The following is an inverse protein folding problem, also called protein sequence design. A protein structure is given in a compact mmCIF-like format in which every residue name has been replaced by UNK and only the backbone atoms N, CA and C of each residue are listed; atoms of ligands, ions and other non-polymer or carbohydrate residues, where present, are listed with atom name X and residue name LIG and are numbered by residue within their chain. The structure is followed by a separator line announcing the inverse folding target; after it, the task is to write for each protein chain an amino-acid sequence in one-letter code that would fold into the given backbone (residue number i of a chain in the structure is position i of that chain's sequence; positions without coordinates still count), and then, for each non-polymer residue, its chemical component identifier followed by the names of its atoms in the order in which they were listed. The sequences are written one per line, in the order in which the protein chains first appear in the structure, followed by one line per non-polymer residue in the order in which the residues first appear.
data_IF_927583860704
#
_entry.id   IF_927583860704
#
_cell.length_a   1.000
_cell.length_b   1.000
_cell.length_c   1.000
_cell.angle_alpha   90.00
_cell.angle_beta   90.00
_cell.angle_gamma   90.00
#
_symmetry.space_group_name_H-M   'P 1'
#
loop_
_entity.id
_entity.type
_entity.pdbx_description
1 polymer ?
#
# COMPACT_ATOMS: atom_id res chain seq x y z
N UNK A 1 5.14 -15.05 2.72
CA UNK A 1 4.98 -13.34 2.12
C UNK A 1 4.50 -12.57 3.41
N UNK A 2 3.43 -12.59 4.26
CA UNK A 2 3.18 -11.50 4.85
C UNK A 2 4.25 -11.54 6.40
N UNK A 3 5.08 -12.72 6.69
CA UNK A 3 5.59 -12.81 7.47
C UNK A 3 7.26 -12.03 7.46
N UNK A 4 7.68 -12.15 6.26
CA UNK A 4 8.93 -11.78 5.54
C UNK A 4 8.88 -10.07 5.28
N UNK A 5 7.19 -9.71 4.85
CA UNK A 5 7.17 -8.01 5.28
C UNK A 5 7.40 -7.56 6.14
N UNK A 6 6.89 -8.30 7.09
CA UNK A 6 6.57 -7.58 8.33
C UNK A 6 8.01 -7.83 9.00
N UNK A 7 9.11 -8.63 9.00
CA UNK A 7 10.02 -8.44 9.32
C UNK A 7 10.84 -7.35 9.37
N UNK A 8 11.08 -6.64 8.05
CA UNK A 8 11.84 -5.80 8.00
C UNK A 8 11.20 -4.58 8.97
N UNK A 9 10.06 -3.98 9.43
CA UNK A 9 9.64 -3.03 9.90
C UNK A 9 8.46 -3.48 10.94
N UNK A 10 7.92 -4.32 11.07
CA UNK A 10 6.72 -4.81 11.52
C UNK A 10 5.41 -3.73 12.10
N UNK A 11 5.49 -2.99 10.54
CA UNK A 11 4.26 -2.05 10.63
C UNK A 11 3.52 -2.41 9.36
N UNK A 12 2.15 -1.68 9.13
CA UNK A 12 1.14 -1.94 8.03
C UNK A 12 0.98 -0.56 8.19
N UNK A 13 0.84 0.38 6.83
CA UNK A 13 0.05 1.43 6.49
C UNK A 13 -1.23 1.08 5.84
N UNK A 14 -2.28 1.81 7.00
CA UNK A 14 -3.69 1.65 5.89
C UNK A 14 -4.04 3.30 5.26
N UNK A 15 -4.41 3.35 4.41
CA UNK A 15 -4.88 4.68 3.79
C UNK A 15 -6.00 4.64 3.41
N UNK A 16 -6.35 5.29 4.35
CA UNK A 16 -8.41 5.50 4.30
C UNK A 16 -8.71 7.12 3.89
N UNK A 17 -9.17 6.81 2.80
CA UNK A 17 -9.48 7.85 1.92
C UNK A 17 -8.77 7.68 0.86
N UNK A 18 -7.97 7.20 0.26
CA UNK A 18 -6.55 7.23 -0.50
C UNK A 18 -7.74 7.30 -2.13
N UNK A 19 -6.84 8.13 -2.83
CA UNK A 19 -7.69 8.95 -4.11
C UNK A 19 -6.88 8.49 -5.08
N UNK A 20 -7.01 7.56 -5.91
CA UNK A 20 -5.96 7.04 -7.08
C UNK A 20 -5.07 8.04 -7.66
N UNK A 21 -5.00 9.23 -7.64
CA UNK A 21 -4.30 10.37 -8.33
C UNK A 21 -2.55 10.76 -7.02
N UNK A 22 -3.01 10.23 -5.89
CA UNK A 22 -2.10 10.39 -4.48
C UNK A 22 -1.51 8.96 -4.43
N UNK A 23 -1.74 8.10 -5.31
CA UNK A 23 -1.53 6.62 -4.71
C UNK A 23 -0.19 6.49 -5.06
N UNK A 24 0.32 6.73 -6.00
CA UNK A 24 1.73 6.78 -6.72
C UNK A 24 2.68 7.26 -5.45
N UNK A 25 2.64 8.53 -5.45
CA UNK A 25 3.35 9.74 -4.45
C UNK A 25 3.26 8.77 -2.83
N UNK A 26 2.16 8.61 -2.51
CA UNK A 26 2.03 8.05 -0.99
C UNK A 26 2.92 6.91 -1.05
N UNK A 27 2.64 5.93 -1.84
CA UNK A 27 3.30 4.66 -2.11
C UNK A 27 4.74 4.62 -2.05
N UNK A 28 4.91 5.20 -2.81
CA UNK A 28 6.81 5.28 -3.11
C UNK A 28 7.53 6.21 -1.75
N UNK A 29 7.11 7.31 -1.15
CA UNK A 29 7.20 7.82 0.36
C UNK A 29 7.32 6.52 1.41
N UNK A 30 5.98 5.77 1.61
CA UNK A 30 5.61 4.82 2.58
C UNK A 30 7.03 3.60 2.31
N UNK A 31 7.18 3.52 1.30
CA UNK A 31 8.27 2.48 1.20
C UNK A 31 9.62 2.32 0.71
N UNK A 32 10.10 4.40 0.75
CA UNK A 32 11.01 5.02 0.93
C UNK A 32 11.36 5.03 2.33
N UNK A 33 10.47 5.13 3.27
CA UNK A 33 10.32 5.08 4.43
C UNK A 33 10.43 4.01 5.30
N UNK A 34 10.65 2.58 4.73
CA UNK A 34 10.41 0.98 5.05
C UNK A 34 9.34 0.63 5.05
N UNK A 35 7.94 0.92 4.62
CA UNK A 35 6.99 -0.01 4.53
C UNK A 35 7.16 -0.57 3.40
N UNK A 36 6.71 -2.24 4.31
CA UNK A 36 6.36 -3.98 3.23
C UNK A 36 5.26 -4.18 3.01
N UNK A 37 4.16 -3.60 3.90
CA UNK A 37 2.67 -3.71 3.77
C UNK A 37 1.89 -2.64 3.51
N UNK A 38 0.78 -2.10 2.81
CA UNK A 38 0.34 -1.09 2.46
C UNK A 38 -1.18 -2.07 2.21
N UNK A 39 -2.38 -1.19 3.15
CA UNK A 39 -3.67 -1.65 2.19
C UNK A 39 -4.28 -0.52 2.46
N UNK A 40 -5.36 -0.83 1.18
CA UNK A 40 -6.32 0.42 0.68
C UNK A 40 -7.88 0.02 0.93
N UNK A 41 -8.24 0.61 2.19
CA UNK A 41 -10.03 0.08 2.42
C UNK A 41 -10.61 0.05 1.16
N UNK A 42 -11.37 -0.72 1.42
CA UNK A 42 -13.36 -0.96 -0.25
C UNK A 42 -13.76 0.16 0.19
N UNK A 43 -13.62 1.32 1.50
CA UNK A 43 -14.38 2.01 1.28
C UNK A 43 -14.01 3.29 0.72
N UNK A 44 -12.57 3.54 0.25
CA UNK A 44 -11.61 4.74 -0.63
C UNK A 44 -12.65 5.09 -1.40
N UNK A 45 -12.55 6.28 -1.93
CA UNK A 45 -12.75 6.37 -3.34
C UNK A 45 -12.08 5.47 -4.39
N UNK A 46 -12.74 4.77 -5.54
CA UNK A 46 -12.28 4.01 -6.28
C UNK A 46 -10.77 3.65 -6.02
N UNK A 47 -11.26 2.44 -4.75
CA UNK A 47 -10.46 1.78 -4.56
C UNK A 47 -9.11 0.62 -5.23
N UNK A 48 -10.15 0.32 -5.68
CA UNK A 48 -9.69 -0.99 -6.90
C UNK A 48 -8.72 -0.40 -7.91
N UNK A 49 -8.22 1.22 -8.17
CA UNK A 49 -7.88 2.01 -8.89
C UNK A 49 -6.83 2.02 -8.07
N UNK A 50 -6.52 2.97 -6.98
CA UNK A 50 -5.40 2.98 -6.36
C UNK A 50 -4.61 1.79 -5.77
N UNK A 51 -5.52 0.36 -5.54
CA UNK A 51 -4.43 -0.74 -5.84
C UNK A 51 -3.90 -0.87 -6.79
N UNK A 52 -4.23 -0.99 -7.67
CA UNK A 52 -3.42 -1.30 -9.43
C UNK A 52 -2.60 -0.03 -8.92
N UNK A 53 -2.53 1.10 -8.73
CA UNK A 53 -1.75 1.86 -9.36
C UNK A 53 -0.62 1.73 -8.09
N UNK A 54 -0.86 1.22 -6.88
CA UNK A 54 0.49 0.66 -5.89
C UNK A 54 0.84 -0.18 -6.36
N UNK A 55 0.19 -1.51 -7.00
CA UNK A 55 0.86 -2.41 -7.36
C UNK A 55 1.96 -2.46 -8.27
N UNK A 56 1.71 -1.42 -9.52
CA UNK A 56 2.87 -1.46 -11.01
C UNK A 56 3.60 -0.32 -10.42
N UNK A 57 3.35 0.37 -9.06
CA UNK A 57 4.30 1.36 -8.87
C UNK A 57 5.64 1.02 -8.05
N UNK A 58 5.04 0.20 -6.83
CA UNK A 58 6.08 -0.25 -6.18
C UNK A 58 6.36 -1.67 -6.17
N UNK A 59 7.80 -2.30 -5.62
CA UNK A 59 8.83 -3.35 -6.31
C UNK A 59 7.58 -4.65 -5.17
N UNK A 60 8.25 -5.54 -5.96
CA UNK A 60 7.48 -6.78 -5.63
C UNK A 60 7.42 -7.56 -3.97
N UNK A 61 8.55 -6.91 -3.60
CA UNK A 61 8.80 -7.00 -2.07
C UNK A 61 7.93 -6.33 -1.03
N UNK A 62 6.76 -5.47 -1.44
CA UNK A 62 5.72 -4.31 -1.34
C UNK A 62 4.33 -5.31 -1.29
N UNK A 63 4.18 -5.90 0.12
CA UNK A 63 2.48 -6.43 -0.08
C UNK A 63 1.52 -5.33 -0.13
N UNK A 64 0.80 -5.67 -1.30
CA UNK A 64 -0.79 -4.28 -1.33
C UNK A 64 -1.74 -5.29 -1.46
N UNK A 65 -2.74 -5.44 0.01
CA UNK A 65 -3.76 -5.39 0.53
C UNK A 65 -5.57 -5.09 0.43
N UNK A 66 -6.16 -5.21 0.65
CA UNK A 66 -7.32 -4.63 0.81
C UNK A 66 -8.33 -4.88 1.54
N UNK A 67 -8.36 -3.80 2.44
CA UNK A 67 -9.22 -4.01 3.69
C UNK A 67 -10.63 -3.34 3.89
N UNK A 68 -11.78 -4.34 4.64
CA UNK A 68 -12.90 -3.79 4.62
C UNK A 68 -13.29 -2.98 6.15
#
# INVERSE_FOLDING_TARGET
MLKQALAQNGLIAILRGLRPQEAAAIGEVLYAAGFRVIEVPLNSPEPYESIRILRSTLPADCLIGAGT
#
